data_IF_476212757732
#
_entry.id   IF_476212757732
#
_cell.length_a   1.000
_cell.length_b   1.000
_cell.length_c   1.000
_cell.angle_alpha   90.00
_cell.angle_beta   90.00
_cell.angle_gamma   90.00
#
_symmetry.space_group_name_H-M   'P 1'
#
loop_
_entity.id
_entity.type
_entity.pdbx_description
1 polymer ?
#
# COMPACT_ATOMS: atom_id res chain seq x y z
N UNK A 1 -25.37 5.17 70.10
CA UNK A 1 -24.76 5.88 68.61
C UNK A 1 -24.38 4.71 68.08
N UNK A 2 -23.96 3.59 68.02
CA UNK A 2 -23.32 2.74 67.12
C UNK A 2 -24.04 2.01 66.41
N UNK A 3 -25.15 1.97 66.11
CA UNK A 3 -26.11 1.24 65.48
C UNK A 3 -26.38 2.17 64.51
N UNK A 4 -25.84 3.18 63.92
CA UNK A 4 -26.27 4.07 62.90
C UNK A 4 -25.23 4.42 61.95
N UNK A 5 -24.21 4.13 62.22
CA UNK A 5 -22.87 4.64 61.65
C UNK A 5 -22.45 2.99 61.09
N UNK A 6 -22.91 1.96 61.60
CA UNK A 6 -22.57 0.61 61.00
C UNK A 6 -23.49 0.61 59.63
N UNK A 7 -24.69 0.90 60.17
CA UNK A 7 -25.94 0.62 58.97
C UNK A 7 -25.26 1.78 57.77
N UNK A 8 -24.88 2.76 57.56
CA UNK A 8 -24.55 3.46 56.79
C UNK A 8 -23.22 3.17 56.34
N UNK A 9 -22.26 2.30 56.87
CA UNK A 9 -21.16 1.34 56.25
C UNK A 9 -21.72 0.57 55.29
N UNK A 10 -22.56 -0.24 55.88
CA UNK A 10 -22.75 -1.73 55.32
C UNK A 10 -23.82 -1.08 53.80
N UNK A 11 -24.69 -0.47 53.94
CA UNK A 11 -24.95 -0.08 52.70
C UNK A 11 -23.84 0.92 51.53
N UNK A 12 -23.00 1.52 52.09
CA UNK A 12 -22.20 1.65 51.21
C UNK A 12 -21.15 0.51 50.73
N UNK A 13 -20.85 -0.48 51.65
CA UNK A 13 -20.14 -1.57 50.77
C UNK A 13 -21.32 -2.02 50.05
N UNK A 14 -22.43 -2.83 49.77
CA UNK A 14 -23.41 -2.79 49.29
C UNK A 14 -23.55 -2.56 47.46
N UNK A 15 -23.83 -0.74 47.66
CA UNK A 15 -23.54 -0.21 46.72
C UNK A 15 -21.90 -0.45 45.86
N UNK A 16 -20.67 -0.72 46.72
CA UNK A 16 -19.80 -0.75 45.79
C UNK A 16 -19.78 -2.15 44.78
N UNK A 17 -20.14 -3.05 46.17
CA UNK A 17 -20.30 -4.43 45.47
C UNK A 17 -21.00 -4.91 44.15
N UNK A 18 -22.05 -3.84 44.28
CA UNK A 18 -22.87 -3.44 42.75
C UNK A 18 -22.47 -2.97 41.69
N UNK A 19 -21.69 -2.21 42.05
CA UNK A 19 -20.76 -1.66 41.17
C UNK A 19 -19.88 -2.19 40.38
N UNK A 20 -19.18 -3.18 40.93
CA UNK A 20 -18.34 -3.90 40.78
C UNK A 20 -18.74 -5.17 39.55
N UNK A 21 -19.61 -5.54 40.32
CA UNK A 21 -20.14 -6.97 39.41
C UNK A 21 -21.31 -6.32 38.36
N UNK A 22 -21.39 -4.88 37.74
CA UNK A 22 -21.76 -4.09 36.76
C UNK A 22 -20.90 -4.05 36.25
N UNK A 23 -19.62 -3.07 36.55
CA UNK A 23 -18.48 -3.36 35.49
C UNK A 23 -17.75 -4.04 35.76
N UNK A 24 -17.38 -6.18 35.76
CA UNK A 24 -17.36 -6.87 35.45
C UNK A 24 -18.49 -7.63 34.52
N UNK A 25 -19.64 -7.27 34.33
CA UNK A 25 -20.71 -7.90 33.38
C UNK A 25 -20.51 -6.78 32.46
N UNK A 26 -19.95 -5.89 32.29
CA UNK A 26 -19.78 -5.06 30.97
C UNK A 26 -18.23 -5.59 30.52
N UNK A 27 -17.14 -5.65 31.37
CA UNK A 27 -15.84 -6.27 30.34
C UNK A 27 -16.53 -7.50 29.66
N UNK A 28 -17.34 -8.41 30.69
CA UNK A 28 -17.82 -9.93 29.78
C UNK A 28 -18.45 -9.62 28.60
N UNK A 29 -19.36 -8.73 28.73
CA UNK A 29 -19.62 -8.43 27.35
C UNK A 29 -19.03 -7.68 26.35
N UNK A 30 -18.05 -6.95 26.55
CA UNK A 30 -17.29 -6.39 25.70
C UNK A 30 -16.30 -7.28 25.03
N UNK A 31 -15.65 -8.41 26.03
CA UNK A 31 -14.79 -9.41 25.73
C UNK A 31 -15.75 -10.99 24.55
N UNK A 32 -16.84 -10.81 25.00
CA UNK A 32 -17.64 -11.80 24.06
C UNK A 32 -17.78 -10.77 22.46
N UNK A 33 -18.59 -9.63 22.81
CA UNK A 33 -18.28 -8.70 21.05
C UNK A 33 -16.99 -8.80 20.56
N UNK A 34 -16.16 -8.64 21.04
CA UNK A 34 -14.68 -8.71 20.39
C UNK A 34 -14.38 -10.03 19.79
N UNK A 35 -14.83 -11.38 20.36
CA UNK A 35 -14.73 -12.55 20.37
C UNK A 35 -15.49 -13.05 19.04
N UNK A 36 -16.69 -12.82 18.82
CA UNK A 36 -17.51 -12.69 18.10
C UNK A 36 -17.13 -12.14 16.43
N UNK A 37 -16.93 -10.82 16.83
CA UNK A 37 -15.83 -9.99 15.77
C UNK A 37 -15.43 -10.58 15.20
N UNK A 38 -14.19 -11.18 15.79
CA UNK A 38 -13.53 -11.81 15.53
C UNK A 38 -13.01 -13.02 14.52
N UNK A 39 -14.41 -13.93 15.09
CA UNK A 39 -14.58 -14.74 14.13
C UNK A 39 -15.50 -14.39 13.24
N UNK A 40 -16.01 -13.35 13.30
CA UNK A 40 -17.16 -12.77 11.45
C UNK A 40 -16.15 -12.38 10.66
N UNK A 41 -14.96 -11.67 11.03
CA UNK A 41 -13.95 -11.35 10.32
C UNK A 41 -13.34 -13.00 9.34
N UNK A 42 -12.71 -13.35 10.31
CA UNK A 42 -12.45 -15.22 10.00
C UNK A 42 -13.43 -15.63 8.60
N UNK A 43 -14.83 -15.26 9.65
CA UNK A 43 -15.49 -16.33 8.10
C UNK A 43 -16.25 -15.69 7.29
N UNK A 44 -15.93 -14.01 6.74
CA UNK A 44 -16.32 -13.49 5.31
C UNK A 44 -14.95 -13.34 4.70
N UNK A 45 -13.61 -13.47 4.94
CA UNK A 45 -12.21 -13.96 4.08
C UNK A 45 -12.59 -14.74 3.11
N UNK A 46 -12.82 -14.85 1.58
CA UNK A 46 -12.90 -16.28 1.32
C UNK A 46 -11.70 -17.37 1.44
N UNK A 47 -12.90 -18.00 2.03
CA UNK A 47 -12.26 -19.65 2.37
C UNK A 47 -10.81 -19.62 1.40
N UNK A 48 -9.84 -19.80 1.47
CA UNK A 48 -9.05 -20.57 0.34
C UNK A 48 -9.44 -21.45 -0.34
N UNK A 49 -10.23 -21.53 -1.23
CA UNK A 49 -11.01 -22.03 -2.29
C UNK A 49 -9.78 -22.43 -3.43
N UNK A 50 -8.57 -23.67 -3.13
CA UNK A 50 -7.78 -24.12 -4.38
C UNK A 50 -7.23 -23.27 -5.06
N UNK A 51 -6.47 -22.60 -4.11
CA UNK A 51 -5.38 -21.66 -5.13
C UNK A 51 -4.47 -22.52 -5.61
N UNK A 52 -4.56 -23.97 -5.87
CA UNK A 52 -3.38 -25.06 -6.07
C UNK A 52 -4.08 -25.66 -7.67
N UNK A 53 -5.28 -25.01 -8.20
CA UNK A 53 -5.66 -25.15 -9.75
C UNK A 53 -4.82 -25.05 -10.84
N UNK A 54 -4.59 -23.33 -10.87
CA UNK A 54 -3.89 -23.02 -11.49
C UNK A 54 -2.40 -23.01 -11.47
N UNK A 55 -1.68 -23.85 -10.43
CA UNK A 55 -0.26 -23.71 -9.95
C UNK A 55 0.04 -24.81 -10.01
N UNK A 56 -0.69 -25.95 -11.50
CA UNK A 56 -0.33 -27.07 -11.41
C UNK A 56 1.28 -27.42 -12.87
N UNK A 57 2.07 -26.47 -11.98
CA UNK A 57 3.58 -27.12 -12.38
C UNK A 57 3.78 -27.25 -13.88
N UNK A 58 4.07 -26.02 -14.76
CA UNK A 58 4.92 -26.51 -16.11
C UNK A 58 6.13 -27.39 -15.67
N UNK A 59 5.89 -28.69 -15.86
CA UNK A 59 6.73 -29.86 -15.85
C UNK A 59 8.08 -29.56 -15.25
N UNK A 60 8.70 -29.54 -13.85
CA UNK A 60 9.69 -29.05 -13.04
C UNK A 60 10.97 -28.82 -13.85
N UNK A 61 11.16 -29.73 -15.15
CA UNK A 61 12.53 -29.80 -16.23
C UNK A 61 12.37 -28.49 -16.84
N UNK A 62 11.04 -27.90 -17.27
CA UNK A 62 11.03 -27.04 -18.08
C UNK A 62 11.33 -25.66 -17.62
N UNK A 63 10.80 -25.55 -16.17
CA UNK A 63 10.70 -24.54 -15.15
C UNK A 63 12.26 -24.21 -15.14
N UNK A 64 13.26 -25.69 -14.49
CA UNK A 64 14.18 -25.89 -14.35
C UNK A 64 15.10 -25.20 -15.76
N UNK A 65 14.67 -25.85 -16.60
CA UNK A 65 15.24 -25.26 -17.96
C UNK A 65 15.13 -23.67 -18.31
N UNK A 66 14.20 -23.12 -18.14
CA UNK A 66 13.75 -21.59 -18.14
C UNK A 66 14.50 -20.66 -17.30
N UNK A 67 14.82 -21.44 -16.03
CA UNK A 67 15.61 -20.91 -14.75
C UNK A 67 16.87 -20.73 -14.71
N UNK A 68 17.33 -22.15 -15.33
CA UNK A 68 18.91 -22.38 -15.73
C UNK A 68 19.40 -21.28 -16.86
N UNK A 69 18.41 -21.23 -18.24
CA UNK A 69 18.54 -20.35 -19.20
C UNK A 69 18.64 -18.78 -18.66
N UNK A 70 18.03 -18.22 -17.95
CA UNK A 70 18.02 -16.68 -17.48
C UNK A 70 19.01 -16.70 -16.60
N UNK A 71 19.78 -17.71 -15.67
CA UNK A 71 21.11 -17.66 -14.85
C UNK A 71 21.78 -17.37 -15.73
N UNK A 72 21.97 -18.44 -17.20
CA UNK A 72 22.79 -18.42 -17.94
C UNK A 72 22.87 -17.13 -18.52
N UNK A 73 21.68 -17.11 -18.89
CA UNK A 73 21.86 -15.18 -19.52
C UNK A 73 22.24 -14.43 -18.83
N UNK A 74 22.18 -13.70 -17.55
CA UNK A 74 22.06 -12.44 -16.98
C UNK A 74 22.86 -12.62 -15.25
N UNK A 75 23.38 -14.27 -15.51
CA UNK A 75 24.52 -14.70 -14.44
C UNK A 75 26.14 -14.51 -14.59
N UNK A 76 26.30 -14.11 -15.32
CA UNK A 76 27.21 -13.93 -15.78
C UNK A 76 27.32 -12.11 -15.01
N UNK A 77 28.49 -11.46 -14.64
CA UNK A 77 28.86 -9.81 -14.04
C UNK A 77 28.78 -9.01 -15.18
N UNK A 78 28.20 -9.30 -16.43
CA UNK A 78 27.62 -8.35 -17.70
C UNK A 78 26.35 -7.42 -17.59
N UNK A 79 26.83 -6.39 -17.05
CA UNK A 79 25.62 -5.70 -17.21
C UNK A 79 24.59 -5.42 -18.16
N UNK A 80 23.45 -5.82 -18.28
CA UNK A 80 22.69 -6.44 -18.73
C UNK A 80 22.05 -4.94 -19.51
N UNK A 81 23.15 -4.24 -21.06
CA UNK A 81 22.47 -3.35 -21.36
C UNK A 81 21.63 -3.65 -22.55
N UNK A 82 20.03 -3.69 -22.08
CA UNK A 82 19.24 -3.39 -23.45
C UNK A 82 19.60 -1.96 -24.18
N UNK A 83 19.23 -1.70 -25.26
CA UNK A 83 19.37 -0.16 -25.79
C UNK A 83 18.11 0.19 -25.77
N UNK A 84 16.84 -0.89 -25.14
CA UNK A 84 15.22 -0.26 -25.17
C UNK A 84 15.39 -0.17 -23.56
N UNK A 85 15.84 -0.70 -22.42
CA UNK A 85 16.19 -0.34 -21.46
C UNK A 85 16.89 1.27 -21.06
N UNK A 86 17.38 1.52 -22.03
CA UNK A 86 17.80 2.60 -21.79
C UNK A 86 17.12 3.79 -21.44
N UNK A 87 17.77 4.81 -20.50
CA UNK A 87 17.03 5.69 -19.20
C UNK A 87 16.30 6.73 -20.24
N UNK A 88 15.07 6.44 -20.29
CA UNK A 88 14.45 7.84 -21.62
C UNK A 88 14.22 8.86 -20.51
N UNK A 89 14.01 10.34 -20.94
CA UNK A 89 14.81 11.69 -20.99
C UNK A 89 13.11 11.74 -19.85
N UNK A 90 13.31 11.44 -18.09
CA UNK A 90 12.27 11.83 -17.22
C UNK A 90 12.16 13.47 -17.14
N UNK A 91 11.16 14.41 -17.52
CA UNK A 91 10.85 15.64 -17.44
C UNK A 91 10.74 16.24 -15.76
N UNK A 92 9.98 14.90 -14.96
CA UNK A 92 9.43 15.39 -13.87
C UNK A 92 10.19 14.35 -12.95
N UNK A 93 11.15 14.04 -12.06
CA UNK A 93 11.36 12.93 -10.74
C UNK A 93 10.52 13.22 -9.40
N UNK A 94 10.31 12.38 -8.53
CA UNK A 94 10.37 12.76 -7.50
C UNK A 94 11.34 12.96 -6.40
N UNK A 95 11.66 13.70 -5.16
CA UNK A 95 12.44 14.01 -4.76
C UNK A 95 13.08 12.78 -3.71
N UNK A 96 14.52 12.95 -4.25
CA UNK A 96 15.83 12.33 -3.96
C UNK A 96 14.74 11.27 -1.95
N UNK A 97 15.17 10.38 -1.60
CA UNK A 97 14.71 9.74 -0.18
C UNK A 97 13.06 10.19 0.11
N UNK A 98 12.44 9.97 -1.10
CA UNK A 98 11.08 9.55 -0.88
C UNK A 98 10.89 8.08 -1.18
N UNK A 99 11.60 7.29 -0.99
CA UNK A 99 11.37 5.69 -0.79
C UNK A 99 12.52 5.70 0.70
N UNK A 100 12.76 6.21 1.22
CA UNK A 100 13.87 5.73 2.27
C UNK A 100 13.07 5.11 3.48
N UNK A 101 12.08 5.66 3.45
CA UNK A 101 11.23 4.67 4.56
C UNK A 101 10.15 3.30 4.11
N UNK A 102 10.29 3.18 3.04
CA UNK A 102 9.33 2.02 2.26
C UNK A 102 10.02 0.98 1.80
N UNK A 103 9.60 -0.54 1.88
CA UNK A 103 10.16 -1.37 0.95
C UNK A 103 9.53 -1.58 -0.16
N UNK A 104 8.37 -1.63 -0.26
CA UNK A 104 7.61 -1.35 -2.06
C UNK A 104 7.08 -0.12 -2.24
N UNK A 105 7.40 0.22 -3.67
CA UNK A 105 7.23 1.16 -4.59
C UNK A 105 5.46 0.18 -5.15
N UNK A 106 4.42 0.84 -5.18
CA UNK A 106 3.41 0.86 -5.75
C UNK A 106 3.03 1.91 -6.92
N UNK A 107 3.95 1.43 -8.47
CA UNK A 107 3.50 2.21 -9.20
C UNK A 107 1.97 2.12 -10.26
N UNK A 108 1.24 3.12 -9.97
CA UNK A 108 0.11 3.60 -10.51
C UNK A 108 0.29 3.92 -11.98
N UNK A 109 -0.25 3.35 -13.21
CA UNK A 109 -0.49 4.31 -14.13
C UNK A 109 -1.49 4.75 -14.37
N UNK A 110 -0.98 6.33 -14.78
CA UNK A 110 -2.42 7.13 -15.06
C UNK A 110 -2.04 8.84 -16.00
N UNK A 111 -3.16 8.90 -16.33
CA UNK A 111 -3.12 9.74 -17.58
C UNK A 111 -2.73 11.12 -17.08
N UNK A 112 -2.27 11.79 -17.87
CA UNK A 112 -1.87 13.39 -17.74
C UNK A 112 -3.08 13.72 -16.85
N UNK A 113 -4.20 14.46 -17.43
CA UNK A 113 -5.27 14.99 -16.98
C UNK A 113 -7.06 14.16 -16.06
N UNK A 114 -6.02 13.32 -15.87
CA UNK A 114 -6.98 12.73 -15.06
C UNK A 114 -6.24 12.38 -13.10
N UNK A 115 -6.30 13.78 -12.62
CA UNK A 115 -6.25 14.16 -11.45
C UNK A 115 -7.01 14.00 -10.36
N UNK A 116 -8.10 13.52 -10.90
CA UNK A 116 -9.16 13.42 -10.15
C UNK A 116 -9.34 11.34 -9.55
N UNK A 117 -8.86 11.04 -10.39
CA UNK A 117 -8.72 9.70 -10.47
C UNK A 117 -7.02 9.22 -8.95
N UNK A 118 -5.94 10.23 -9.37
CA UNK A 118 -4.59 10.15 -8.92
C UNK A 118 -4.97 10.89 -7.11
N UNK A 119 -5.97 11.54 -7.18
CA UNK A 119 -6.82 12.14 -5.90
C UNK A 119 -7.85 10.77 -5.26
N UNK A 120 -8.02 10.29 -5.75
CA UNK A 120 -8.96 9.27 -5.37
C UNK A 120 -8.13 8.04 -4.88
N UNK A 121 -6.74 7.71 -5.54
CA UNK A 121 -5.66 6.73 -4.99
C UNK A 121 -5.07 7.14 -3.86
N UNK A 122 -4.97 8.85 -3.51
CA UNK A 122 -4.13 9.15 -2.72
C UNK A 122 -5.27 9.47 -1.40
N UNK A 123 -6.51 9.34 -1.56
CA UNK A 123 -7.51 9.38 -0.13
C UNK A 123 -7.61 7.57 -0.36
N UNK A 124 -7.95 6.97 -0.79
CA UNK A 124 -7.92 5.70 -0.38
C UNK A 124 -6.42 4.95 0.46
N UNK A 125 -5.62 5.32 -0.43
CA UNK A 125 -4.25 4.29 -0.31
C UNK A 125 -3.41 4.82 -0.07
N UNK A 126 -3.28 6.65 -0.16
CA UNK A 126 -2.25 7.27 -0.10
C UNK A 126 -2.12 7.90 1.63
N UNK A 127 -3.59 8.57 1.89
CA UNK A 127 -3.47 9.62 3.33
C UNK A 127 -3.58 9.06 4.71
N UNK A 128 -2.93 9.26 5.28
CA UNK A 128 -2.71 8.90 7.04
C UNK A 128 -2.99 9.87 7.62
N UNK A 129 -3.63 10.87 7.41
CA UNK A 129 -4.23 11.82 7.93
C UNK A 129 -5.52 12.11 8.59
N UNK A 130 -6.48 11.41 9.13
CA UNK A 130 -7.95 11.83 9.48
C UNK A 130 -8.19 10.46 10.59
N UNK A 131 -8.70 10.97 11.28
CA UNK A 131 -8.84 9.87 12.49
C UNK A 131 -9.79 8.94 12.68
N UNK A 132 -10.63 8.84 11.36
CA UNK A 132 -11.75 8.25 11.20
C UNK A 132 -11.79 7.15 10.67
N UNK A 133 -11.57 6.84 9.74
CA UNK A 133 -11.71 5.66 8.75
C UNK A 133 -10.20 4.93 8.22
N UNK A 134 -9.68 4.56 9.88
CA UNK A 134 -8.81 3.88 10.76
C UNK A 134 -8.44 2.45 10.61
N UNK A 135 -9.11 1.65 11.08
CA UNK A 135 -9.29 0.12 11.36
C UNK A 135 -8.95 -0.92 10.09
N UNK A 136 -8.99 -0.72 8.89
CA UNK A 136 -8.63 -1.78 7.83
C UNK A 136 -7.13 -1.20 6.66
N UNK A 137 -7.39 -0.50 6.50
CA UNK A 137 -6.17 0.37 5.74
C UNK A 137 -4.84 0.61 6.40
N UNK A 138 -5.40 1.22 7.75
CA UNK A 138 -3.54 1.10 8.45
C UNK A 138 -2.63 -0.41 8.74
N UNK A 139 -3.90 -1.54 8.82
CA UNK A 139 -2.46 -2.65 9.23
C UNK A 139 -2.10 -3.30 8.12
N UNK A 140 -2.28 -2.68 6.75
CA UNK A 140 -1.42 -2.91 5.51
C UNK A 140 -0.32 -2.17 5.62
N UNK A 141 -0.63 -0.93 5.27
CA UNK A 141 0.93 0.04 5.11
C UNK A 141 1.89 0.38 6.17
N UNK A 142 1.26 -0.34 7.66
CA UNK A 142 2.05 -0.84 8.67
C UNK A 142 2.95 -1.99 8.31
N UNK A 143 1.97 -3.13 8.22
CA UNK A 143 2.23 -4.02 7.77
C UNK A 143 3.88 -4.00 6.53
N UNK A 144 3.07 -3.76 5.19
CA UNK A 144 3.66 -3.80 4.27
C UNK A 144 4.86 -2.24 3.89
N UNK A 145 4.74 -1.28 4.29
CA UNK A 145 5.63 -0.07 3.92
C UNK A 145 5.65 0.52 2.72
N UNK A 146 4.75 0.12 2.31
CA UNK A 146 4.50 0.72 0.54
C UNK A 146 4.07 1.97 0.53
N UNK A 147 4.85 2.39 -0.93
CA UNK A 147 4.45 3.89 -1.19
C UNK A 147 4.33 4.52 -2.62
N UNK A 148 3.25 5.24 -3.22
CA UNK A 148 2.67 4.91 -4.38
C UNK A 148 3.19 6.36 -4.84
N UNK A 149 3.47 5.55 -6.60
CA UNK A 149 3.91 6.64 -7.56
C UNK A 149 3.09 6.76 -8.18
N UNK A 150 2.81 7.78 -8.93
CA UNK A 150 2.08 8.37 -10.33
C UNK A 150 2.86 8.22 -11.64
N UNK A 151 2.85 6.72 -12.57
CA UNK A 151 3.49 7.41 -13.58
C UNK A 151 2.29 7.80 -14.66
N UNK A 152 3.19 9.21 -15.16
CA UNK A 152 2.63 9.56 -15.97
C UNK A 152 3.29 9.95 -17.42
N UNK A 153 2.67 10.63 -18.69
CA UNK A 153 3.32 10.74 -19.60
C UNK A 153 3.21 12.13 -20.10
N UNK A 154 4.59 12.75 -20.74
CA UNK A 154 4.08 14.05 -21.34
C UNK A 154 2.43 14.40 -21.25
N UNK A 155 2.72 16.14 -20.75
CA UNK A 155 1.27 16.43 -21.21
C UNK A 155 1.27 17.59 -22.68
N UNK A 156 -0.47 17.32 -23.34
CA UNK A 156 -0.54 17.78 -24.43
C UNK A 156 -0.45 19.42 -24.83
N UNK A 157 -0.38 20.05 -23.83
CA UNK A 157 -0.73 21.83 -23.68
C UNK A 157 0.40 22.30 -22.60
N UNK A 158 0.89 23.16 -22.71
CA UNK A 158 1.92 23.98 -21.49
C UNK A 158 0.48 24.44 -20.07
N UNK A 159 -0.76 24.59 -20.70
CA UNK A 159 -1.23 24.43 -19.02
C UNK A 159 -1.53 23.19 -18.33
N UNK A 160 -1.60 21.91 -18.82
CA UNK A 160 -1.56 21.02 -18.53
C UNK A 160 -0.23 20.69 -17.78
N UNK A 161 0.54 20.97 -18.55
CA UNK A 161 1.75 20.70 -17.84
C UNK A 161 2.15 21.39 -16.45
N UNK A 162 1.75 23.12 -16.32
CA UNK A 162 1.64 23.83 -15.10
C UNK A 162 0.78 23.05 -14.27
N UNK A 163 -0.29 22.52 -14.89
CA UNK A 163 -1.07 22.08 -13.49
C UNK A 163 -0.07 20.58 -12.85
N UNK A 164 -0.04 19.88 -13.50
CA UNK A 164 1.17 18.34 -13.22
C UNK A 164 2.13 18.97 -11.94
N UNK A 165 2.92 20.67 -12.62
CA UNK A 165 4.13 21.00 -11.67
C UNK A 165 3.96 21.42 -10.60
N UNK A 166 2.31 21.86 -10.45
CA UNK A 166 1.57 22.51 -8.97
C UNK A 166 1.48 20.91 -8.57
N UNK A 167 0.82 20.00 -9.15
CA UNK A 167 -0.08 18.58 -8.03
C UNK A 167 1.69 18.22 -8.00
N UNK A 168 2.94 17.99 -8.75
CA UNK A 168 3.94 18.14 -8.24
C UNK A 168 4.66 18.22 -6.76
N UNK A 169 4.68 19.74 -6.95
CA UNK A 169 4.95 20.58 -5.66
C UNK A 169 4.29 20.38 -4.59
N UNK A 170 2.83 19.78 -4.94
CA UNK A 170 2.10 19.90 -3.27
C UNK A 170 1.81 18.70 -2.97
N UNK A 171 2.10 17.52 -4.30
CA UNK A 171 2.31 15.88 -3.85
C UNK A 171 3.10 15.45 -3.37
N UNK A 172 4.54 15.66 -4.57
CA UNK A 172 5.98 15.02 -5.01
C UNK A 172 5.90 13.17 -5.24
N UNK A 173 4.93 13.07 -6.14
CA UNK A 173 4.12 11.88 -5.88
C UNK A 173 4.18 11.37 -7.56
N UNK A 174 4.61 12.12 -8.45
CA UNK A 174 4.43 12.07 -9.74
C UNK A 174 5.75 11.95 -10.51
N UNK A 175 5.71 10.93 -11.38
CA UNK A 175 6.48 10.91 -12.19
C UNK A 175 6.45 10.61 -13.55
N UNK A 176 7.15 11.94 -14.61
CA UNK A 176 6.70 11.88 -15.80
C UNK A 176 7.81 11.69 -16.77
N UNK A 177 7.77 11.21 -17.52
CA UNK A 177 8.53 10.44 -18.56
C UNK A 177 8.38 11.31 -19.76
N UNK A 178 9.12 11.28 -20.26
CA UNK A 178 9.12 12.20 -22.08
C UNK A 178 8.39 10.65 -23.23
N UNK A 179 7.53 11.05 -22.64
CA UNK A 179 6.53 9.99 -23.86
C UNK A 179 5.26 10.45 -24.11
N UNK A 180 4.75 10.05 -25.10
CA UNK A 180 3.24 10.59 -25.70
C UNK A 180 2.40 9.20 -24.95
N UNK A 181 1.25 9.32 -23.80
CA UNK A 181 0.70 8.70 -23.37
C UNK A 181 -0.65 8.20 -24.20
N UNK A 182 -0.78 7.51 -24.49
CA UNK A 182 -1.49 6.54 -25.68
C UNK A 182 -1.60 5.04 -24.73
N UNK A 183 -2.88 4.17 -25.09
CA UNK A 183 -3.06 3.04 -25.04
C UNK A 183 -1.76 2.04 -25.71
N UNK A 184 -1.29 2.14 -27.39
CA UNK A 184 -0.02 1.74 -27.81
C UNK A 184 0.89 1.91 -26.97
N UNK A 185 1.40 2.76 -26.34
CA UNK A 185 2.72 3.36 -25.62
C UNK A 185 2.59 2.56 -24.34
N UNK A 186 1.85 2.07 -23.45
CA UNK A 186 1.31 1.34 -22.01
C UNK A 186 2.14 0.43 -22.20
N UNK A 187 3.27 -0.52 -22.86
CA UNK A 187 4.29 -0.87 -22.49
C UNK A 187 5.58 -0.43 -22.62
N UNK A 188 5.59 0.63 -23.32
CA UNK A 188 6.54 1.68 -23.33
C UNK A 188 6.65 1.92 -21.42
N UNK A 189 5.66 2.76 -21.21
CA UNK A 189 5.04 2.85 -19.73
C UNK A 189 5.41 1.79 -19.08
N UNK A 190 5.33 0.59 -18.96
CA UNK A 190 6.04 -0.34 -17.78
C UNK A 190 7.44 -0.29 -18.26
N UNK A 191 8.22 -0.58 -19.50
CA UNK A 191 9.26 -0.44 -19.74
C UNK A 191 10.43 1.07 -18.92
N UNK A 192 9.73 2.19 -18.72
CA UNK A 192 10.42 3.09 -18.05
C UNK A 192 10.25 3.24 -16.32
N UNK A 193 9.31 2.49 -15.99
CA UNK A 193 9.68 2.13 -14.30
C UNK A 193 10.48 1.16 -14.10
N UNK A 194 10.73 -0.01 -15.16
CA UNK A 194 11.81 -1.05 -14.90
C UNK A 194 12.94 -0.34 -15.12
N UNK A 195 13.35 0.74 -15.93
CA UNK A 195 14.79 1.77 -16.17
C UNK A 195 15.13 2.34 -14.41
N UNK A 196 14.18 2.71 -14.19
CA UNK A 196 14.07 3.62 -12.84
C UNK A 196 14.14 3.07 -11.80
N UNK A 197 13.82 1.64 -11.75
CA UNK A 197 13.75 0.34 -10.56
C UNK A 197 15.55 0.30 -10.61
N UNK A 198 15.98 -0.34 -12.04
CA UNK A 198 17.41 -0.65 -12.21
C UNK A 198 18.29 0.57 -12.05
N UNK A 199 17.78 2.03 -12.36
CA UNK A 199 18.73 3.14 -11.50
C UNK A 199 19.16 3.17 -10.11
N UNK A 200 18.07 2.96 -9.67
CA UNK A 200 18.13 3.33 -8.21
C UNK A 200 19.19 2.00 -7.22
N UNK A 201 18.78 0.50 -7.85
CA UNK A 201 19.48 -0.39 -7.58
C UNK A 201 20.73 -0.21 -8.17
N UNK A 202 21.37 0.29 -8.97
CA UNK A 202 22.73 0.82 -9.66
C UNK A 202 23.57 1.90 -8.98
N UNK A 203 22.88 2.60 -7.73
CA UNK A 203 23.02 3.54 -7.70
C UNK A 203 23.58 5.02 -8.12
N UNK A 204 22.69 5.05 -9.45
CA UNK A 204 22.84 6.06 -10.34
C UNK A 204 21.78 7.49 -10.45
#
# INVERSE_FOLDING_TARGET
>A
MVSRVCRKVLTCLRRIALYISILLAFFGIVAVLHTTNKIEIYRRMPRASNTTEWMTVSTDSELERINTLVMRRFNDDVEFFDPLLNVRNFTNVPRQGICSSSVYLVTVHSRVNDTKTRNRWRHLYGTWQDEVHFVRVCYLHFQYKFRILFAIGNAESEEEQELINQEMEIHGDILQADLKDTYRNITLKVHFLVSLSLSKSLGI
#
